data_IF_680027735419
#
_entry.id   IF_680027735419
#
_cell.length_a   1.000
_cell.length_b   1.000
_cell.length_c   1.000
_cell.angle_alpha   90.00
_cell.angle_beta   90.00
_cell.angle_gamma   90.00
#
_symmetry.space_group_name_H-M   'P 1'
#
loop_
_entity.id
_entity.type
_entity.pdbx_description
1 polymer ?
#
# COMPACT_ATOMS: atom_id res chain seq x y z
N UNK A 1 27.54 18.62 4.36
CA UNK A 1 26.21 18.27 3.56
C UNK A 1 26.64 16.79 3.26
N UNK A 2 26.21 15.22 3.68
CA UNK A 2 26.93 14.57 2.59
C UNK A 2 25.85 14.71 1.25
N UNK A 3 26.71 14.33 0.40
CA UNK A 3 26.84 14.13 -1.13
C UNK A 3 25.53 13.05 -1.15
N UNK A 4 24.11 13.92 -1.02
CA UNK A 4 22.94 12.76 -1.38
C UNK A 4 23.03 12.00 -2.66
N UNK A 5 23.89 10.68 -2.72
CA UNK A 5 23.82 10.18 -3.98
C UNK A 5 22.16 9.09 -3.80
N UNK A 6 21.90 8.84 -4.70
CA UNK A 6 20.25 7.78 -4.38
C UNK A 6 20.80 6.49 -4.34
N UNK A 7 20.26 6.03 -3.18
CA UNK A 7 20.59 4.29 -2.65
C UNK A 7 19.36 3.51 -3.43
N UNK A 8 19.40 2.89 -4.39
CA UNK A 8 18.44 2.04 -4.81
C UNK A 8 17.59 1.13 -3.86
N UNK A 9 19.21 0.03 -3.24
CA UNK A 9 19.35 -0.55 -2.50
C UNK A 9 18.24 -0.24 -1.44
N UNK A 10 18.80 0.83 -0.72
CA UNK A 10 17.71 0.86 0.45
C UNK A 10 16.54 1.79 0.49
N UNK A 11 16.10 2.11 -0.91
CA UNK A 11 14.70 2.29 -1.27
C UNK A 11 13.98 0.90 -1.35
N UNK A 12 14.59 -0.21 -1.92
CA UNK A 12 13.85 -0.94 -2.05
C UNK A 12 13.45 -2.18 -0.69
N UNK A 13 14.89 -2.23 0.38
CA UNK A 13 14.51 -2.14 1.76
C UNK A 13 13.51 -1.74 2.11
N UNK A 14 13.70 -0.42 2.52
CA UNK A 14 12.39 0.40 3.44
C UNK A 14 10.98 0.07 2.36
N UNK A 15 10.71 -0.48 1.34
CA UNK A 15 9.72 -0.53 0.72
C UNK A 15 9.19 -2.19 0.99
N UNK A 16 9.90 -3.09 1.06
CA UNK A 16 10.32 -4.17 1.35
C UNK A 16 9.31 -4.46 2.59
N UNK A 17 9.37 -4.11 3.67
CA UNK A 17 8.76 -4.20 4.95
C UNK A 17 7.26 -3.56 4.90
N UNK A 18 6.86 -2.45 3.36
CA UNK A 18 5.23 -2.29 2.98
C UNK A 18 4.69 -2.68 2.19
N UNK A 19 5.03 -3.98 1.16
CA UNK A 19 5.12 -4.54 0.40
C UNK A 19 4.54 -6.15 0.92
N UNK A 20 4.95 -5.92 2.29
CA UNK A 20 4.42 -7.15 2.47
C UNK A 20 2.78 -7.43 3.52
N UNK A 21 2.45 -5.71 3.13
CA UNK A 21 1.09 -5.31 4.26
C UNK A 21 -0.13 -6.02 3.36
N UNK A 22 -0.47 -7.46 3.15
CA UNK A 22 -1.61 -7.70 2.78
C UNK A 22 -3.04 -7.99 3.54
N UNK A 23 -4.18 -7.77 3.33
CA UNK A 23 -5.66 -8.55 4.02
C UNK A 23 -5.63 -9.89 3.97
N UNK A 24 -5.61 -10.18 4.82
CA UNK A 24 -5.90 -11.78 3.91
C UNK A 24 -7.86 -11.59 3.28
N UNK A 25 -7.95 -12.17 2.78
CA UNK A 25 -9.34 -12.14 2.07
C UNK A 25 -10.10 -12.22 3.59
N UNK A 26 -11.12 -11.08 4.30
CA UNK A 26 -11.60 -11.23 5.49
C UNK A 26 -12.83 -12.03 4.91
N UNK A 27 -13.67 -12.39 6.21
CA UNK A 27 -15.12 -13.01 6.32
C UNK A 27 -15.83 -11.80 6.05
N UNK A 28 -16.90 -12.29 5.22
CA UNK A 28 -18.56 -11.63 4.65
C UNK A 28 -19.25 -11.92 5.92
N UNK A 29 -19.64 -10.72 6.43
CA UNK A 29 -21.34 -11.06 7.24
C UNK A 29 -22.32 -11.22 6.24
N UNK A 30 -23.25 -12.08 6.37
CA UNK A 30 -24.30 -12.28 6.07
C UNK A 30 -25.26 -12.47 7.20
N UNK A 31 -26.83 -12.27 7.16
CA UNK A 31 -27.68 -12.68 7.80
C UNK A 31 -28.11 -13.94 7.82
N UNK A 32 -28.97 -14.97 8.23
CA UNK A 32 -29.74 -15.65 7.86
C UNK A 32 -31.17 -15.69 7.59
N UNK A 33 -32.65 -15.53 8.55
CA UNK A 33 -33.46 -15.29 8.14
C UNK A 33 -33.87 -13.77 8.65
N UNK A 34 -33.05 -13.05 9.29
CA UNK A 34 -33.37 -11.84 9.73
C UNK A 34 -34.09 -10.93 8.86
N UNK A 35 -34.89 -10.29 9.15
CA UNK A 35 -35.71 -9.38 8.05
C UNK A 35 -35.66 -7.90 8.61
N UNK A 36 -34.91 -7.89 10.21
CA UNK A 36 -34.75 -6.21 10.58
C UNK A 36 -34.21 -5.38 10.17
N UNK A 37 -34.45 -4.48 9.61
CA UNK A 37 -33.40 -3.05 8.65
C UNK A 37 -32.12 -2.60 9.28
N UNK A 38 -32.94 -2.22 10.44
CA UNK A 38 -31.22 -2.03 11.26
C UNK A 38 -30.10 -3.62 11.00
N UNK A 39 -30.17 -4.58 11.18
CA UNK A 39 -29.22 -5.52 11.00
C UNK A 39 -28.94 -5.76 9.45
N UNK A 40 -30.16 -5.42 8.42
CA UNK A 40 -29.26 -5.36 7.05
C UNK A 40 -28.16 -4.44 7.04
N UNK A 41 -28.61 -3.37 7.54
CA UNK A 41 -27.92 -1.93 7.51
C UNK A 41 -26.18 -2.07 8.00
N UNK A 42 -26.13 -2.91 9.13
CA UNK A 42 -25.17 -3.16 10.06
C UNK A 42 -24.39 -4.24 9.30
N UNK A 43 -24.95 -5.56 8.54
CA UNK A 43 -24.19 -6.46 7.46
C UNK A 43 -23.53 -5.58 6.07
N UNK A 44 -24.46 -4.49 5.90
CA UNK A 44 -23.86 -3.69 4.83
C UNK A 44 -22.08 -2.64 5.08
N UNK A 45 -22.84 -2.55 6.26
CA UNK A 45 -21.45 -1.94 6.59
C UNK A 45 -20.52 -2.51 6.78
N UNK A 46 -20.40 -3.49 7.82
CA UNK A 46 -19.69 -4.26 8.00
C UNK A 46 -18.59 -5.03 6.72
N UNK A 47 -19.53 -5.27 6.03
CA UNK A 47 -18.93 -5.79 4.72
C UNK A 47 -18.33 -4.10 3.82
N UNK A 48 -18.97 -3.41 3.91
CA UNK A 48 -18.11 -2.14 3.23
C UNK A 48 -16.85 -1.62 3.92
N UNK A 49 -16.65 -2.07 5.11
CA UNK A 49 -15.85 -1.47 6.25
C UNK A 49 -13.96 -2.73 5.36
N UNK A 50 -14.57 -4.17 5.37
CA UNK A 50 -13.44 -4.94 4.45
C UNK A 50 -13.32 -4.28 2.69
N UNK A 51 -14.33 -4.14 2.09
CA UNK A 51 -14.18 -3.40 0.94
C UNK A 51 -13.37 -2.31 1.04
N UNK A 52 -13.62 -1.13 1.87
CA UNK A 52 -12.70 0.18 2.03
C UNK A 52 -10.95 -0.18 2.42
N UNK A 53 -10.94 -1.48 3.73
CA UNK A 53 -9.48 -1.64 4.71
C UNK A 53 -8.56 -2.52 3.09
N UNK A 54 -9.48 -3.03 2.14
CA UNK A 54 -8.21 -3.72 0.94
C UNK A 54 -8.01 -2.91 0.11
N UNK A 55 -9.06 -1.56 -0.08
CA UNK A 55 -8.37 -0.22 -1.30
C UNK A 55 -7.24 0.16 -0.43
N UNK A 56 -7.26 0.76 1.06
CA UNK A 56 -6.15 1.63 1.84
C UNK A 56 -5.15 0.58 1.75
N UNK A 57 -5.05 -1.07 1.61
CA UNK A 57 -3.65 -1.13 1.54
C UNK A 57 -3.53 -1.30 -0.03
N UNK A 58 -4.17 -1.61 -0.72
CA UNK A 58 -3.82 -1.73 -2.48
C UNK A 58 -3.32 -0.34 -2.36
N UNK A 59 -3.83 1.21 -2.31
CA UNK A 59 -3.24 2.72 -2.08
C UNK A 59 -1.93 2.24 -1.60
N UNK A 60 -2.08 2.55 0.07
CA UNK A 60 -0.45 2.03 0.11
C UNK A 60 0.51 1.30 -0.48
N UNK A 61 0.50 0.32 -0.85
CA UNK A 61 1.21 -0.32 -2.02
C UNK A 61 1.33 0.13 -3.22
N UNK A 62 0.52 0.95 -3.38
CA UNK A 62 0.86 1.51 -5.08
C UNK A 62 1.57 2.77 -4.94
N UNK A 63 1.57 3.57 -3.86
CA UNK A 63 2.75 4.48 -3.42
C UNK A 63 3.77 3.79 -3.21
N UNK A 64 3.96 2.67 -2.32
CA UNK A 64 5.40 2.52 -1.68
C UNK A 64 6.22 2.28 -3.02
N UNK A 65 5.63 1.42 -3.83
CA UNK A 65 5.99 0.80 -5.38
C UNK A 65 6.41 2.21 -6.20
N UNK A 66 6.27 3.77 -5.95
CA UNK A 66 6.89 4.32 -5.97
C UNK A 66 8.27 5.16 -5.86
N UNK A 67 8.62 4.57 -4.74
CA UNK A 67 9.85 4.94 -4.25
C UNK A 67 11.25 4.03 -4.66
N UNK A 68 11.11 2.93 -5.06
CA UNK A 68 12.20 1.86 -6.08
C UNK A 68 12.60 2.68 -7.37
N UNK A 69 11.35 2.94 -7.78
CA UNK A 69 11.35 3.46 -9.36
C UNK A 69 11.70 5.21 -9.24
N UNK A 70 11.57 6.04 -8.41
CA UNK A 70 12.36 7.32 -8.44
C UNK A 70 13.66 7.14 -7.95
N UNK A 71 13.67 6.29 -6.84
CA UNK A 71 15.53 5.96 -6.82
C UNK A 71 15.74 5.76 -7.79
N UNK A 72 15.51 4.56 -8.87
CA UNK A 72 16.09 4.11 -9.89
C UNK A 72 16.50 5.82 -11.12
N UNK A 73 15.04 6.26 -10.95
CA UNK A 73 15.54 7.48 -11.91
C UNK A 73 16.54 8.71 -11.49
N UNK A 74 16.71 8.71 -10.49
CA UNK A 74 17.66 9.73 -9.38
C UNK A 74 19.00 9.10 -9.76
N UNK A 75 19.19 7.17 -9.24
CA UNK A 75 20.74 6.94 -9.55
C UNK A 75 21.08 7.20 -11.71
N UNK A 76 19.85 6.83 -12.38
CA UNK A 76 20.26 7.13 -13.99
C UNK A 76 20.90 8.61 -13.59
N UNK A 77 20.44 9.52 -13.16
CA UNK A 77 20.75 11.04 -13.51
C UNK A 77 22.27 11.09 -12.69
N UNK A 78 22.19 10.82 -11.45
CA UNK A 78 23.44 10.80 -10.54
C UNK A 78 24.67 10.25 -11.39
N UNK A 79 24.29 9.37 -12.19
CA UNK A 79 25.55 8.86 -12.98
C UNK A 79 25.92 9.40 -13.95
N UNK A 80 25.19 10.34 -14.23
CA UNK A 80 25.31 11.15 -15.54
C UNK A 80 25.78 12.69 -14.74
N UNK A 81 25.92 12.88 -13.88
CA UNK A 81 25.87 13.96 -13.13
C UNK A 81 27.34 13.46 -12.06
N UNK A 82 28.54 14.01 -12.97
CA UNK A 82 30.16 13.63 -12.21
C UNK A 82 29.79 14.93 -10.67
N UNK A 83 29.41 14.51 -9.76
CA UNK A 83 29.86 15.27 -8.75
C UNK A 83 30.69 15.34 -8.51
N UNK A 84 31.67 16.13 -8.46
CA UNK A 84 33.05 16.82 -8.13
C UNK A 84 33.21 16.81 -6.73
#
# INVERSE_FOLDING_TARGET
>A
MEKVASNQGAAQDAVSGISKVSVKSGKTCSLGRSNISSMKQGVKVSNQILSDLSKLVSCVNEQANKFPKLAAVIASRDSQTRFK
#
